data_IF_172724702396
#
_entry.id   IF_172724702396
#
_cell.length_a   1.000
_cell.length_b   1.000
_cell.length_c   1.000
_cell.angle_alpha   90.00
_cell.angle_beta   90.00
_cell.angle_gamma   90.00
#
_symmetry.space_group_name_H-M   'P 1'
#
loop_
_entity.id
_entity.type
_entity.pdbx_description
1 polymer ?
#
# COMPACT_ATOMS: atom_id res chain seq x y z
N UNK A 1 1.95 5.58 -6.12
CA UNK A 1 1.33 5.56 -4.87
C UNK A 1 1.07 4.14 -4.20
N UNK A 2 0.57 2.92 -5.28
CA UNK A 2 0.22 1.46 -4.80
C UNK A 2 1.31 1.04 -4.58
N UNK A 3 2.57 1.14 -5.78
CA UNK A 3 3.87 0.71 -5.04
C UNK A 3 4.57 1.09 -3.53
N UNK A 4 4.78 1.65 -3.26
CA UNK A 4 5.43 2.61 -2.69
C UNK A 4 4.43 1.75 -0.99
N UNK A 5 2.97 2.30 -1.42
CA UNK A 5 2.04 1.51 -0.03
C UNK A 5 2.05 -0.08 0.21
N UNK A 6 2.56 -0.51 -0.90
CA UNK A 6 2.67 -2.20 -1.20
C UNK A 6 3.71 -2.69 -0.49
N UNK A 7 4.60 -1.80 -0.37
CA UNK A 7 6.24 -1.90 0.20
C UNK A 7 6.03 -2.21 1.43
N UNK A 8 5.70 -0.76 1.78
CA UNK A 8 5.39 -0.38 3.68
C UNK A 8 4.78 -0.97 4.18
N UNK A 9 3.44 -1.43 3.40
CA UNK A 9 2.39 -2.69 4.39
C UNK A 9 2.81 -3.99 3.92
N UNK A 10 4.10 -4.40 3.45
CA UNK A 10 4.27 -5.50 3.67
C UNK A 10 3.47 -6.63 2.06
N UNK A 11 2.61 -5.62 1.44
CA UNK A 11 1.91 -6.67 0.41
C UNK A 11 2.38 -7.06 -0.57
N UNK A 12 3.67 -6.58 -0.90
CA UNK A 12 4.61 -7.22 -1.94
C UNK A 12 6.39 -6.91 -1.98
N UNK A 13 6.87 -8.04 -2.28
CA UNK A 13 8.16 -7.63 -2.25
C UNK A 13 8.98 -7.61 -3.88
N UNK A 14 7.94 -7.28 -4.77
CA UNK A 14 8.15 -7.26 -5.80
C UNK A 14 8.59 -5.80 -6.49
N UNK A 15 9.76 -5.88 -7.19
CA UNK A 15 10.90 -4.75 -7.35
C UNK A 15 10.25 -4.03 -8.70
N UNK A 16 9.01 -4.38 -9.09
CA UNK A 16 8.57 -4.05 -10.17
C UNK A 16 7.08 -3.74 -10.24
N UNK A 17 5.70 -2.34 -10.82
CA UNK A 17 5.35 -2.01 -10.46
C UNK A 17 3.95 -3.49 -11.36
N UNK A 18 4.80 -4.25 -12.16
CA UNK A 18 3.72 -5.13 -12.74
C UNK A 18 3.73 -6.77 -12.11
N UNK A 19 5.26 -6.45 -11.21
CA UNK A 19 4.81 -7.71 -10.11
C UNK A 19 4.12 -7.39 -9.25
N UNK A 20 4.30 -5.94 -8.16
CA UNK A 20 3.31 -5.44 -7.54
C UNK A 20 1.67 -5.73 -8.11
N UNK A 21 1.63 -5.25 -8.67
CA UNK A 21 0.02 -5.70 -9.76
C UNK A 21 -0.43 -7.09 -9.64
N UNK A 22 0.67 -8.07 -10.46
CA UNK A 22 -0.05 -9.34 -10.37
C UNK A 22 0.25 -9.71 -8.25
N UNK A 23 1.03 -9.33 -7.57
CA UNK A 23 1.11 -9.82 -6.00
C UNK A 23 -0.68 -9.22 -5.67
N UNK A 24 -0.92 -7.87 -5.48
CA UNK A 24 -1.79 -7.20 -5.25
C UNK A 24 -3.32 -8.23 -5.86
N UNK A 25 -3.84 -8.27 -7.49
CA UNK A 25 -3.96 -9.26 -7.64
C UNK A 25 -4.48 -10.76 -7.42
N UNK A 26 -3.32 -10.93 -6.64
CA UNK A 26 -3.86 -12.59 -6.63
C UNK A 26 -4.32 -12.38 -5.10
N UNK A 27 -3.35 -11.43 -3.99
CA UNK A 27 -3.94 -11.27 -2.78
C UNK A 27 -5.86 -11.11 -2.74
N UNK A 28 -5.81 -9.96 -3.60
CA UNK A 28 -7.51 -9.60 -2.76
C UNK A 28 -8.39 -9.98 -3.85
N UNK A 29 -8.70 -10.45 -5.32
CA UNK A 29 -9.05 -11.25 -6.54
C UNK A 29 -10.05 -10.21 -6.85
N UNK A 30 -10.94 -9.39 -5.78
CA UNK A 30 -12.31 -8.69 -6.34
C UNK A 30 -12.19 -7.26 -6.26
N UNK A 31 -12.63 -6.43 -6.82
CA UNK A 31 -13.01 -5.25 -6.82
C UNK A 31 -11.69 -3.83 -7.11
N UNK A 32 -10.84 -4.83 -7.68
CA UNK A 32 -9.02 -4.33 -8.24
C UNK A 32 -9.50 -3.29 -8.31
N UNK A 33 -10.33 -2.45 -8.68
CA UNK A 33 -10.98 -1.08 -9.67
C UNK A 33 -10.74 -0.29 -8.23
N UNK A 34 -11.79 -0.76 -7.46
CA UNK A 34 -11.80 0.19 -5.98
C UNK A 34 -10.20 0.16 -5.32
N UNK A 35 -9.96 -1.18 -4.85
CA UNK A 35 -8.96 -0.99 -4.54
C UNK A 35 -7.87 0.00 -4.48
N UNK A 36 -7.39 0.35 -6.15
CA UNK A 36 -6.60 0.60 -6.98
C UNK A 36 -6.56 2.29 -6.59
N UNK A 37 -8.03 2.74 -6.71
CA UNK A 37 -8.47 3.98 -6.57
C UNK A 37 -8.50 4.12 -4.70
N UNK A 38 -8.46 3.22 -4.03
CA UNK A 38 -8.60 3.45 -2.67
C UNK A 38 -6.91 3.66 -1.93
N UNK A 39 -6.01 2.76 -2.86
CA UNK A 39 -4.72 3.15 -2.28
C UNK A 39 -3.79 4.09 -3.03
N UNK A 40 -4.63 4.66 -4.11
CA UNK A 40 -3.73 5.59 -4.67
C UNK A 40 -4.01 7.15 -3.45
N UNK A 41 -5.25 7.14 -3.36
CA UNK A 41 -5.97 7.56 -2.64
C UNK A 41 -5.60 7.86 -1.39
N UNK A 42 -5.07 6.66 -0.54
CA UNK A 42 -4.28 6.53 1.09
C UNK A 42 -2.87 6.60 0.59
N UNK A 43 -2.47 6.40 -0.17
CA UNK A 43 -0.56 6.82 -0.48
C UNK A 43 -0.82 8.29 -0.72
N UNK A 44 -1.78 9.05 -1.45
CA UNK A 44 -1.51 10.85 -1.51
C UNK A 44 -1.56 11.25 -0.24
N UNK A 45 -2.93 10.97 0.61
CA UNK A 45 -3.27 11.78 1.74
C UNK A 45 -3.06 11.36 2.96
N UNK A 46 -2.57 9.82 2.97
CA UNK A 46 -2.12 9.26 4.48
C UNK A 46 -0.88 8.69 4.52
N UNK A 47 -0.48 7.93 3.45
CA UNK A 47 0.93 7.27 3.27
C UNK A 47 2.05 8.02 2.19
N UNK A 48 1.67 9.41 2.44
CA UNK A 48 2.75 9.78 1.66
C UNK A 48 4.39 9.56 1.67
N UNK A 49 4.89 10.85 0.54
CA UNK A 49 6.56 10.08 0.72
C UNK A 49 6.77 10.52 1.19
N UNK A 50 6.86 11.87 1.99
CA UNK A 50 7.51 12.10 2.94
C UNK A 50 6.79 12.68 4.11
N UNK A 51 7.60 12.46 5.06
CA UNK A 51 6.53 12.47 6.43
C UNK A 51 4.98 11.89 6.08
N UNK A 52 5.03 10.67 6.50
CA UNK A 52 3.57 9.87 6.19
C UNK A 52 2.95 10.06 7.99
N UNK A 53 1.36 10.25 7.61
CA UNK A 53 0.67 10.64 8.69
C UNK A 53 0.65 9.36 9.62
N UNK A 54 1.86 8.60 10.05
CA UNK A 54 1.36 7.53 10.85
C UNK A 54 0.41 7.78 11.90
N UNK A 55 0.93 8.25 12.59
CA UNK A 55 0.05 9.05 14.12
C UNK A 55 -1.53 8.64 13.95
N UNK A 56 -2.25 8.66 12.84
CA UNK A 56 -3.49 8.47 12.32
C UNK A 56 -3.83 7.89 11.83
N UNK A 57 -3.20 6.61 11.34
CA UNK A 57 -3.14 5.96 10.41
C UNK A 57 -4.05 4.61 10.86
N UNK A 58 -4.92 3.93 10.39
CA UNK A 58 -5.61 3.20 10.74
C UNK A 58 -5.26 1.66 9.96
N UNK A 59 -4.07 1.54 9.49
CA UNK A 59 -3.35 0.54 9.04
C UNK A 59 -1.93 0.14 9.98
N UNK A 60 -1.60 1.46 11.30
CA UNK A 60 -0.97 1.88 11.96
C UNK A 60 -0.22 0.13 12.59
N UNK A 61 -1.24 -0.53 13.12
CA UNK A 61 -0.86 -1.70 13.63
C UNK A 61 -0.47 -2.61 12.65
N UNK A 62 -0.50 -2.51 11.97
CA UNK A 62 -0.39 -3.86 10.48
C UNK A 62 1.11 -3.19 9.24
N UNK A 63 1.22 -2.37 9.61
CA UNK A 63 2.20 -1.37 9.23
C UNK A 63 3.62 -1.89 9.07
N UNK A 64 4.44 -2.75 8.77
CA UNK A 64 5.39 -3.32 8.51
C UNK A 64 6.94 -2.48 8.47
N UNK A 65 6.51 -1.02 7.54
CA UNK A 65 7.87 -0.06 7.62
C UNK A 65 7.52 0.32 8.98
N UNK A 66 6.66 0.89 9.59
CA UNK A 66 6.69 1.18 10.77
C UNK A 66 7.55 0.54 12.12
N UNK A 67 6.64 -0.69 11.96
CA UNK A 67 7.07 -1.46 13.44
C UNK A 67 8.44 -2.29 13.73
N UNK A 68 9.08 -1.88 12.24
CA UNK A 68 10.64 -1.88 12.71
C UNK A 68 12.04 -0.78 13.15
#
# INVERSE_FOLDING_TARGET
>A
HVFRVAHRLGLSNAKTPKGVEKDLTTIFQTDLGKLHQAMVLFGRYYCTAKNPKCDNCILYQECISYNQ
#
